data_IF_927395008981
#
_entry.id   IF_927395008981
#
_cell.length_a   1.000
_cell.length_b   1.000
_cell.length_c   1.000
_cell.angle_alpha   90.00
_cell.angle_beta   90.00
_cell.angle_gamma   90.00
#
_symmetry.space_group_name_H-M   'P 1'
#
loop_
_entity.id
_entity.type
_entity.pdbx_description
1 polymer ?
#
# COMPACT_ATOMS: atom_id res chain seq x y z
N UNK A 1 6.73 -1.33 18.36
CA UNK A 1 7.26 0.10 18.11
C UNK A 1 6.43 0.75 17.03
N UNK A 2 5.82 1.73 17.61
CA UNK A 2 4.97 2.56 15.96
C UNK A 2 5.73 2.58 14.79
N UNK A 3 5.45 2.04 13.85
CA UNK A 3 6.24 2.74 12.33
C UNK A 3 5.27 3.69 12.06
N UNK A 4 3.89 3.33 11.89
CA UNK A 4 3.30 4.50 11.19
C UNK A 4 2.57 5.38 12.28
N UNK A 5 2.78 6.73 12.61
CA UNK A 5 2.26 7.49 14.15
C UNK A 5 0.93 8.51 13.58
N UNK A 6 0.14 8.80 13.74
CA UNK A 6 -1.12 9.60 13.21
C UNK A 6 -1.55 10.22 14.62
N UNK A 7 -1.29 11.53 14.76
CA UNK A 7 -1.67 12.43 15.72
C UNK A 7 -2.41 13.30 15.69
N UNK A 8 -4.14 13.03 16.23
CA UNK A 8 -4.82 14.42 16.27
C UNK A 8 -5.49 14.98 14.80
N UNK A 9 -5.17 14.52 13.65
CA UNK A 9 -5.16 14.65 13.06
C UNK A 9 -6.90 14.67 11.72
N UNK A 10 -6.93 16.07 11.15
CA UNK A 10 -7.99 16.92 10.56
C UNK A 10 -7.78 17.08 9.20
N UNK A 11 -8.67 16.46 8.33
CA UNK A 11 -8.14 16.74 6.96
C UNK A 11 -9.92 16.74 6.27
N UNK A 12 -9.94 17.99 5.65
CA UNK A 12 -11.08 18.49 5.02
C UNK A 12 -10.30 18.56 3.24
N UNK A 13 -11.23 18.31 2.53
CA UNK A 13 -11.44 19.20 1.37
C UNK A 13 -12.59 20.03 0.70
N UNK A 14 -12.08 21.21 0.39
CA UNK A 14 -13.16 22.09 -0.05
C UNK A 14 -13.37 21.83 -1.69
N UNK A 15 -14.64 21.88 -1.42
CA UNK A 15 -15.38 21.49 -3.03
C UNK A 15 -16.48 22.60 -3.34
N UNK A 16 -16.32 23.41 -4.26
CA UNK A 16 -16.93 24.66 -4.36
C UNK A 16 -17.19 25.52 -3.28
N UNK A 17 -18.41 25.98 -2.63
CA UNK A 17 -18.84 26.33 -1.48
C UNK A 17 -18.48 25.30 -0.40
N UNK A 18 -18.84 23.96 -0.80
CA UNK A 18 -18.54 22.97 0.68
C UNK A 18 -17.69 22.45 1.22
N UNK A 19 -17.47 22.48 2.05
CA UNK A 19 -16.73 22.30 2.98
C UNK A 19 -16.52 20.51 3.61
N UNK A 20 -15.88 19.55 3.16
CA UNK A 20 -16.06 18.08 3.46
C UNK A 20 -14.89 17.42 4.56
N UNK A 21 -15.18 17.76 5.61
CA UNK A 21 -14.44 16.99 6.68
C UNK A 21 -14.64 15.39 6.41
N UNK A 22 -13.16 14.63 6.68
CA UNK A 22 -13.18 13.44 6.58
C UNK A 22 -12.47 12.66 7.92
N UNK A 23 -11.55 13.84 8.09
CA UNK A 23 -10.87 13.41 9.22
C UNK A 23 -11.10 14.75 10.26
N UNK A 24 -11.97 14.17 11.85
CA UNK A 24 -12.17 15.45 12.84
C UNK A 24 -11.42 14.56 14.26
N UNK A 25 -9.94 14.73 14.02
CA UNK A 25 -9.11 14.75 15.51
C UNK A 25 -8.65 12.61 14.99
N UNK A 26 -7.84 11.94 14.28
CA UNK A 26 -7.67 10.76 14.28
C UNK A 26 -6.52 10.71 14.48
N UNK A 27 -6.67 9.50 15.11
CA UNK A 27 -5.17 9.30 16.20
C UNK A 27 -5.12 7.49 15.61
N UNK A 28 -3.71 6.91 15.09
CA UNK A 28 -3.87 5.65 15.06
C UNK A 28 -2.08 5.15 15.09
N UNK A 29 -1.86 4.32 15.54
CA UNK A 29 -0.56 3.80 15.74
C UNK A 29 -0.71 2.54 14.69
N UNK A 30 0.28 2.03 13.80
CA UNK A 30 0.64 0.98 12.95
C UNK A 30 1.95 -0.01 13.39
N UNK A 31 1.85 -0.59 14.03
CA UNK A 31 3.13 -1.51 14.50
C UNK A 31 3.98 -1.73 12.81
N UNK A 32 5.38 -1.99 13.25
CA UNK A 32 6.47 -2.31 12.55
C UNK A 32 6.13 -3.76 12.33
N UNK A 33 5.94 -4.55 10.85
CA UNK A 33 6.19 -5.75 10.48
C UNK A 33 4.27 -5.94 11.20
N UNK A 34 3.49 -5.56 11.12
CA UNK A 34 2.19 -5.60 10.55
C UNK A 34 1.59 -5.86 9.57
N UNK A 35 0.59 -7.17 9.25
CA UNK A 35 -0.30 -6.53 8.17
C UNK A 35 -1.78 -6.18 8.63
N UNK A 36 -2.10 -5.54 8.45
CA UNK A 36 -3.03 -4.12 8.91
C UNK A 36 -4.16 -3.95 7.66
N UNK A 37 -5.17 -4.15 8.32
CA UNK A 37 -6.51 -4.21 6.96
C UNK A 37 -7.36 -2.88 7.57
N UNK A 38 -7.80 -2.12 6.75
CA UNK A 38 -8.69 -0.76 6.45
C UNK A 38 -10.02 -0.76 5.88
N UNK A 39 -10.79 -0.94 6.41
CA UNK A 39 -12.27 -1.50 6.23
C UNK A 39 -13.24 -0.32 6.28
N UNK A 40 -14.38 -0.49 5.87
CA UNK A 40 -15.37 0.72 5.97
C UNK A 40 -16.58 1.00 4.50
N UNK A 41 -17.58 2.21 4.48
CA UNK A 41 -17.85 1.93 3.60
C UNK A 41 -17.27 3.04 2.31
N UNK A 42 -17.78 3.27 1.25
CA UNK A 42 -17.50 4.19 0.47
C UNK A 42 -17.59 5.49 0.90
N UNK A 43 -15.91 6.11 0.64
CA UNK A 43 -16.34 7.80 1.17
C UNK A 43 -15.82 7.52 2.62
N UNK A 44 -15.87 6.72 3.42
CA UNK A 44 -15.50 6.74 4.73
C UNK A 44 -13.36 7.44 5.26
N UNK A 45 -13.01 7.79 4.13
CA UNK A 45 -11.61 8.31 4.12
C UNK A 45 -10.56 7.31 3.98
N UNK A 46 -11.02 6.29 3.65
CA UNK A 46 -9.69 4.75 3.79
C UNK A 46 -8.26 5.16 2.67
N UNK A 47 -8.80 5.77 1.71
CA UNK A 47 -7.40 6.09 1.14
C UNK A 47 -6.97 7.62 0.75
N UNK A 48 -8.07 8.41 2.00
CA UNK A 48 -7.35 9.72 1.86
C UNK A 48 -6.24 9.26 3.23
N UNK A 49 -6.21 8.31 4.03
CA UNK A 49 -5.46 7.61 4.65
C UNK A 49 -4.46 7.32 4.64
N UNK A 50 -4.72 6.26 3.40
CA UNK A 50 -3.11 5.99 2.69
C UNK A 50 -2.31 6.83 1.96
N UNK A 51 -3.26 7.97 1.40
CA UNK A 51 -2.91 9.14 1.04
C UNK A 51 -1.88 9.95 2.23
N UNK A 52 -2.57 10.09 2.80
CA UNK A 52 -1.60 10.63 4.08
C UNK A 52 -0.90 10.32 4.72
N UNK A 53 -0.36 8.59 4.95
CA UNK A 53 0.07 8.10 5.16
C UNK A 53 2.06 7.94 4.05
N UNK A 54 1.30 8.19 3.26
CA UNK A 54 2.24 7.82 2.06
C UNK A 54 2.90 8.85 1.73
N UNK A 55 2.45 10.30 2.09
CA UNK A 55 2.59 11.69 1.61
C UNK A 55 2.92 12.44 0.43
N UNK A 56 1.22 11.55 0.09
CA UNK A 56 0.59 11.97 -0.79
C UNK A 56 0.09 13.60 -0.80
N UNK A 57 -0.84 13.26 0.15
CA UNK A 57 -1.53 14.65 0.66
C UNK A 57 -0.98 15.05 2.29
N UNK A 58 -1.10 16.12 2.61
CA UNK A 58 -1.23 16.31 3.90
C UNK A 58 -2.53 16.62 4.70
N UNK A 59 -2.25 16.57 6.32
CA UNK A 59 -3.50 16.94 6.70
C UNK A 59 -3.25 18.41 6.97
N UNK A 60 -4.80 18.94 7.18
CA UNK A 60 -5.41 20.03 7.41
C UNK A 60 -4.49 20.23 8.88
N UNK A 61 -4.55 19.77 9.90
CA UNK A 61 -4.10 19.74 11.50
C UNK A 61 -3.60 18.62 12.12
N UNK A 62 -2.88 18.39 12.57
CA UNK A 62 -2.37 17.37 13.36
C UNK A 62 -0.61 16.63 12.96
N UNK A 63 -0.61 15.54 12.90
CA UNK A 63 0.83 14.90 12.52
C UNK A 63 0.82 13.90 12.09
N UNK A 64 1.52 13.62 10.84
CA UNK A 64 2.13 11.85 10.66
C UNK A 64 3.44 11.79 10.56
N UNK A 65 3.89 11.01 11.46
CA UNK A 65 5.23 10.28 10.84
C UNK A 65 5.04 8.97 10.76
N UNK A 66 6.04 8.80 10.14
CA UNK A 66 6.36 7.19 9.46
C UNK A 66 7.72 6.85 9.23
N UNK A 67 8.21 5.77 10.24
CA UNK A 67 9.63 5.54 10.39
C UNK A 67 10.19 6.28 11.22
N UNK A 68 9.81 7.23 12.12
CA UNK A 68 9.88 8.42 12.65
C UNK A 68 10.21 9.61 11.93
N UNK A 69 10.16 9.70 10.69
CA UNK A 69 10.24 10.82 10.32
C UNK A 69 9.15 11.57 10.05
N UNK A 70 8.70 12.83 10.39
CA UNK A 70 7.54 14.01 10.10
C UNK A 70 6.68 13.75 8.94
N UNK A 71 6.19 13.20 8.07
CA UNK A 71 5.83 13.42 6.76
C UNK A 71 4.87 14.47 6.27
N UNK A 72 3.95 14.53 7.54
CA UNK A 72 3.19 15.88 7.38
C UNK A 72 3.69 17.73 7.10
N UNK A 73 5.00 17.67 7.93
CA UNK A 73 5.96 18.63 8.00
C UNK A 73 7.00 18.75 6.65
N UNK A 74 6.95 17.69 5.60
CA UNK A 74 8.14 17.98 4.89
C UNK A 74 7.48 19.29 3.71
N UNK A 75 8.55 19.22 2.76
CA UNK A 75 8.66 20.13 1.67
C UNK A 75 8.31 19.32 0.40
N UNK A 76 7.71 19.85 -0.84
CA UNK A 76 7.51 18.78 -1.70
C UNK A 76 8.54 17.81 -2.07
N UNK A 77 9.87 18.39 -2.41
CA UNK A 77 11.17 17.73 -2.74
C UNK A 77 11.27 16.50 -2.14
N UNK A 78 11.33 16.90 -0.50
CA UNK A 78 11.48 15.87 0.99
C UNK A 78 10.71 14.59 0.89
N UNK A 79 9.28 15.35 0.31
CA UNK A 79 8.55 13.79 0.11
C UNK A 79 8.69 13.01 -0.81
N UNK A 80 8.86 13.67 -2.33
CA UNK A 80 9.28 12.81 -3.27
C UNK A 80 10.93 11.68 -3.05
N UNK A 81 11.53 11.93 -2.66
CA UNK A 81 12.88 11.63 -2.36
C UNK A 81 12.52 10.34 -1.10
N UNK A 82 11.35 11.34 -0.28
CA UNK A 82 11.58 10.24 0.99
C UNK A 82 10.33 9.19 0.85
N UNK A 83 9.30 8.98 -0.28
CA UNK A 83 8.56 8.49 -0.68
C UNK A 83 9.47 6.76 -1.45
N UNK A 84 9.97 8.09 -2.52
CA UNK A 84 10.72 6.66 -3.13
C UNK A 84 11.57 5.73 -2.53
N UNK A 85 11.87 5.93 -1.58
CA UNK A 85 12.52 5.14 -0.46
C UNK A 85 12.05 3.88 0.56
N UNK A 86 10.95 4.97 0.90
CA UNK A 86 9.75 4.08 2.02
C UNK A 86 8.51 3.36 1.87
N UNK A 87 8.30 4.06 0.83
CA UNK A 87 6.52 3.81 0.08
C UNK A 87 6.80 2.91 -1.05
N UNK A 88 6.18 1.69 -0.87
CA UNK A 88 5.69 0.79 -1.63
C UNK A 88 3.46 1.12 -1.91
N UNK A 89 3.88 1.90 -2.92
CA UNK A 89 2.47 1.55 -3.02
C UNK A 89 1.81 1.12 -4.37
N UNK A 90 0.54 0.40 -4.43
CA UNK A 90 -0.16 -0.52 -4.73
C UNK A 90 -1.36 -0.27 -5.18
N UNK A 91 -2.22 0.64 -6.65
CA UNK A 91 -3.03 1.05 -6.75
C UNK A 91 -4.32 -0.21 -7.09
N UNK A 92 -5.59 0.75 -6.78
CA UNK A 92 -6.93 -0.42 -7.57
C UNK A 92 -6.71 -0.66 -8.61
N UNK A 93 -6.15 0.22 -9.96
CA UNK A 93 -6.00 0.31 -11.09
C UNK A 93 -4.80 -0.04 -11.82
N UNK A 94 -4.17 -0.83 -10.83
CA UNK A 94 -2.38 -1.38 -11.78
C UNK A 94 -1.31 -0.07 -11.76
N UNK A 95 -2.06 0.72 -12.06
CA UNK A 95 -1.31 1.71 -12.56
C UNK A 95 0.15 1.60 -13.63
N UNK A 96 0.19 0.57 -14.23
CA UNK A 96 0.94 -0.40 -15.14
C UNK A 96 1.41 0.57 -16.11
N UNK A 97 2.56 1.53 -16.51
CA UNK A 97 2.66 2.02 -18.07
C UNK A 97 2.88 0.85 -18.90
N UNK A 98 1.70 1.15 -19.91
CA UNK A 98 1.26 0.25 -20.95
C UNK A 98 2.44 0.22 -21.95
N UNK A 99 3.22 1.03 -22.19
CA UNK A 99 4.04 1.03 -23.16
C UNK A 99 5.26 0.08 -22.81
N UNK A 100 5.41 -0.10 -21.44
CA UNK A 100 6.79 -0.24 -21.20
C UNK A 100 6.57 -2.08 -20.34
N UNK A 101 7.41 -2.88 -20.90
CA UNK A 101 7.29 -4.45 -20.30
C UNK A 101 7.04 -4.56 -18.89
N UNK A 102 6.60 -5.80 -18.18
CA UNK A 102 7.06 -5.61 -16.64
C UNK A 102 7.73 -6.08 -16.10
N UNK A 103 8.83 -6.31 -16.77
CA UNK A 103 10.75 -5.86 -16.09
C UNK A 103 11.23 -3.99 -15.86
N UNK A 104 10.44 -3.23 -17.14
CA UNK A 104 10.40 -2.28 -17.19
C UNK A 104 9.44 -0.67 -16.56
N UNK A 105 8.60 -1.68 -16.35
CA UNK A 105 7.32 -1.21 -14.78
C UNK A 105 8.01 -1.17 -14.13
N UNK A 106 8.60 -2.75 -13.43
CA UNK A 106 9.35 -2.63 -12.03
C UNK A 106 10.41 -2.10 -11.85
N UNK A 107 11.33 -1.81 -13.28
CA UNK A 107 12.55 -0.92 -12.64
C UNK A 107 12.27 0.50 -12.53
N UNK A 108 11.38 1.23 -12.74
CA UNK A 108 10.54 2.49 -12.50
C UNK A 108 10.94 3.15 -11.50
N UNK A 109 11.00 2.46 -9.60
CA UNK A 109 11.74 3.43 -9.21
C UNK A 109 13.00 3.37 -8.51
N UNK A 110 13.33 2.35 -9.46
CA UNK A 110 15.17 2.33 -8.90
C UNK A 110 15.65 3.19 -9.78
N UNK A 111 14.83 3.76 -10.77
CA UNK A 111 15.42 5.04 -12.00
C UNK A 111 15.93 6.41 -10.44
N UNK A 112 15.33 5.77 -10.03
CA UNK A 112 15.21 7.43 -8.88
C UNK A 112 16.38 7.35 -7.59
N UNK A 113 17.53 6.32 -7.79
CA UNK A 113 18.35 5.84 -6.99
C UNK A 113 19.52 6.34 -7.51
N UNK A 114 21.06 5.91 -6.70
CA UNK A 114 22.40 5.90 -7.22
C UNK A 114 22.38 4.18 -7.66
N UNK A 115 21.57 3.08 -7.95
CA UNK A 115 21.70 2.20 -8.65
C UNK A 115 22.61 1.75 -9.53
N UNK A 116 23.83 1.17 -9.91
CA UNK A 116 24.00 0.95 -11.19
C UNK A 116 23.00 0.27 -11.93
N UNK A 117 23.16 0.01 -13.10
CA UNK A 117 22.36 -0.88 -14.13
C UNK A 117 22.35 -2.67 -13.77
N UNK A 118 23.69 -2.90 -13.08
CA UNK A 118 24.00 -4.44 -12.79
C UNK A 118 23.05 -4.44 -11.59
N UNK A 119 23.16 -3.56 -10.46
CA UNK A 119 22.23 -4.01 -9.53
C UNK A 119 20.70 -3.51 -9.50
N UNK A 120 20.35 -2.37 -10.30
CA UNK A 120 19.26 -2.47 -10.79
C UNK A 120 18.30 -3.94 -11.43
N UNK A 121 19.19 -4.31 -12.21
CA UNK A 121 18.52 -5.87 -13.32
C UNK A 121 18.87 -6.79 -12.10
N UNK A 122 19.72 -7.17 -10.96
CA UNK A 122 19.85 -7.98 -9.88
C UNK A 122 18.63 -7.74 -8.82
N UNK A 123 18.03 -6.61 -8.73
CA UNK A 123 17.01 -6.30 -7.85
C UNK A 123 15.24 -6.49 -8.61
N UNK A 124 15.52 -6.21 -9.88
CA UNK A 124 13.96 -6.41 -11.19
C UNK A 124 13.70 -8.14 -11.02
N UNK A 125 14.83 -8.32 -11.07
CA UNK A 125 14.89 -10.17 -11.68
C UNK A 125 14.45 -10.68 -10.26
N UNK A 126 14.64 -10.35 -8.55
CA UNK A 126 14.20 -10.55 -7.24
C UNK A 126 12.87 -10.16 -7.43
N UNK A 127 12.48 -9.46 -7.82
CA UNK A 127 11.44 -8.45 -7.68
C UNK A 127 10.40 -9.44 -8.40
N UNK A 128 10.43 -10.05 -9.27
CA UNK A 128 9.79 -10.50 -10.51
C UNK A 128 9.67 -12.19 -10.03
N UNK A 129 11.03 -12.66 -9.71
CA UNK A 129 10.88 -14.03 -9.00
C UNK A 129 10.00 -14.09 -7.41
N UNK A 130 10.19 -13.05 -6.68
CA UNK A 130 8.93 -13.05 -5.61
C UNK A 130 7.84 -13.05 -6.16
N UNK A 131 7.36 -12.46 -7.23
CA UNK A 131 5.62 -12.83 -7.37
C UNK A 131 5.64 -13.97 -8.24
N UNK A 132 6.13 -14.80 -8.60
CA UNK A 132 6.34 -15.37 -9.15
C UNK A 132 6.14 -15.28 -11.15
N UNK A 133 6.91 -13.91 -11.64
CA UNK A 133 6.59 -13.73 -12.88
C UNK A 133 8.17 -13.32 -13.85
N UNK A 134 8.70 -14.27 -13.51
CA UNK A 134 10.10 -14.45 -13.75
C UNK A 134 10.05 -14.60 -15.55
N UNK A 135 9.13 -15.51 -15.93
CA UNK A 135 9.40 -15.91 -17.54
C UNK A 135 8.25 -14.50 -17.91
N UNK A 136 7.91 -13.82 -17.32
CA UNK A 136 6.74 -12.56 -18.54
C UNK A 136 7.24 -11.75 -17.83
N UNK A 137 8.97 -11.37 -17.69
CA UNK A 137 9.58 -10.00 -17.80
C UNK A 137 9.37 -9.07 -18.66
N UNK A 138 9.60 -9.89 -20.26
CA UNK A 138 9.37 -9.30 -21.55
C UNK A 138 8.08 -8.45 -22.04
N UNK A 139 6.83 -9.19 -20.90
CA UNK A 139 5.41 -9.25 -21.47
C UNK A 139 5.16 -7.80 -21.20
N UNK A 140 3.98 -7.26 -22.27
CA UNK A 140 3.57 -6.06 -21.81
C UNK A 140 2.26 -5.80 -20.75
N UNK A 141 1.84 -5.00 -20.40
CA UNK A 141 0.06 -5.31 -19.65
C UNK A 141 -0.43 -6.20 -20.58
N UNK A 142 -1.03 -5.46 -21.45
CA UNK A 142 -2.05 -6.35 -22.60
C UNK A 142 -1.79 -7.45 -22.70
N UNK A 143 -0.49 -7.70 -22.23
CA UNK A 143 -0.39 -9.81 -22.57
C UNK A 143 -0.52 -10.41 -21.26
N UNK A 144 -0.78 -9.42 -20.30
CA UNK A 144 -0.49 -10.08 -18.79
C UNK A 144 -2.16 -10.48 -18.23
N UNK A 145 -2.51 -11.45 -17.34
CA UNK A 145 -3.67 -11.00 -17.03
C UNK A 145 -3.95 -10.50 -16.08
N UNK A 146 -5.06 -9.98 -15.40
CA UNK A 146 -5.37 -9.22 -14.37
C UNK A 146 -4.75 -9.41 -13.05
N UNK A 147 -4.19 -10.77 -12.83
CA UNK A 147 -3.53 -11.21 -11.53
C UNK A 147 -2.34 -11.16 -12.36
N UNK A 148 -1.62 -11.14 -12.95
CA UNK A 148 -0.29 -10.81 -13.13
C UNK A 148 0.28 -9.53 -13.52
N UNK A 149 -0.74 -8.46 -13.94
CA UNK A 149 -0.70 -7.17 -13.62
C UNK A 149 -1.07 -6.54 -12.60
N UNK A 150 -1.29 -7.10 -11.31
CA UNK A 150 -1.36 -6.64 -10.02
C UNK A 150 -0.44 -7.78 -9.35
N UNK A 151 0.29 -8.41 -9.67
CA UNK A 151 1.83 -9.07 -9.36
C UNK A 151 2.75 -8.17 -9.58
N UNK A 152 2.29 -7.73 -11.10
CA UNK A 152 3.91 -6.79 -11.62
C UNK A 152 3.65 -5.47 -10.86
N UNK A 153 2.64 -4.53 -10.43
CA UNK A 153 2.41 -4.06 -9.80
C UNK A 153 3.19 -3.74 -8.36
N UNK A 154 2.52 -5.39 -7.64
CA UNK A 154 3.06 -5.71 -6.55
C UNK A 154 4.83 -5.28 -6.43
N UNK A 155 5.53 -6.31 -7.28
CA UNK A 155 6.80 -6.47 -7.90
C UNK A 155 7.47 -4.99 -7.57
N UNK A 156 6.49 -4.19 -8.59
CA UNK A 156 7.24 -2.65 -8.62
C UNK A 156 7.17 -1.98 -7.41
N UNK A 157 6.49 -2.63 -6.43
CA UNK A 157 5.91 -1.36 -5.07
C UNK A 157 6.92 -2.53 -4.07
N UNK A 158 7.68 -3.33 -4.19
CA UNK A 158 8.72 -4.25 -3.42
C UNK A 158 10.09 -3.51 -3.81
N UNK A 159 9.91 -3.84 -4.97
CA UNK A 159 11.64 -3.90 -5.40
C UNK A 159 12.76 -2.77 -4.68
N UNK A 160 12.43 -1.50 -4.72
CA UNK A 160 13.19 -0.32 -3.87
C UNK A 160 13.40 -0.96 -2.54
N UNK A 161 12.73 -2.21 -1.90
CA UNK A 161 12.51 -2.83 -0.32
C UNK A 161 11.81 -1.30 0.54
N UNK A 162 10.82 -0.97 0.16
CA UNK A 162 10.28 -0.26 1.21
C UNK A 162 9.80 -0.46 2.76
N UNK A 163 10.11 0.55 3.26
CA UNK A 163 9.75 0.28 5.11
C UNK A 163 7.84 0.02 5.00
N UNK A 164 7.13 0.51 3.91
CA UNK A 164 6.04 0.29 4.68
C UNK A 164 5.06 -0.03 2.83
N UNK A 165 4.31 -1.03 3.02
CA UNK A 165 3.28 -1.37 1.99
C UNK A 165 2.46 -0.99 2.12
N UNK A 166 1.71 -0.12 0.74
CA UNK A 166 0.09 0.72 0.98
C UNK A 166 -0.94 0.59 -0.57
N UNK A 167 -1.42 -0.50 -0.20
CA UNK A 167 -2.54 -1.06 -1.04
C UNK A 167 -4.00 -0.50 -0.82
N UNK A 168 -4.36 -0.03 -2.04
CA UNK A 168 -5.93 0.80 -2.10
C UNK A 168 -6.44 -0.68 -3.15
N UNK A 169 -7.34 -1.17 -2.46
CA UNK A 169 -8.41 -2.55 -3.15
C UNK A 169 -7.93 -3.22 -3.60
N UNK A 170 -6.86 -4.04 -3.70
CA UNK A 170 -5.42 -4.64 -4.09
C UNK A 170 -5.89 -5.97 -4.93
N UNK A 171 -7.30 -6.50 -4.27
CA UNK A 171 -7.74 -7.43 -4.99
C UNK A 171 -9.34 -7.02 -5.26
N UNK A 172 -9.76 -6.14 -5.62
CA UNK A 172 -11.05 -5.55 -6.28
C UNK A 172 -11.19 -5.81 -7.69
N UNK A 173 -10.61 -6.09 -8.62
CA UNK A 173 -10.48 -6.18 -9.83
C UNK A 173 -10.15 -7.64 -10.49
N UNK A 174 -9.79 -8.77 -9.64
CA UNK A 174 -9.55 -9.67 -9.84
C UNK A 174 -10.45 -10.75 -9.57
N UNK A 175 -10.86 -11.66 -10.24
CA UNK A 175 -10.97 -12.83 -9.85
C UNK A 175 -10.67 -13.60 -8.64
N UNK A 176 -11.56 -14.63 -8.79
CA UNK A 176 -11.37 -15.46 -7.16
C UNK A 176 -10.18 -16.06 -7.06
N UNK A 177 -9.65 -16.60 -8.07
CA UNK A 177 -8.23 -17.29 -7.48
C UNK A 177 -6.96 -16.44 -8.05
N UNK A 178 -7.32 -15.17 -8.92
CA UNK A 178 -5.97 -14.38 -8.46
C UNK A 178 -6.62 -14.04 -7.50
N UNK A 179 -7.28 -13.27 -6.70
CA UNK A 179 -7.32 -13.27 -5.76
C UNK A 179 -6.35 -13.39 -4.38
N UNK A 180 -6.71 -14.82 -4.36
CA UNK A 180 -6.35 -15.60 -3.40
C UNK A 180 -4.93 -15.84 -3.79
N UNK A 181 -4.37 -15.93 -4.81
CA UNK A 181 -2.69 -16.13 -4.83
C UNK A 181 -2.36 -14.70 -4.49
N UNK A 182 -2.65 -12.86 -5.06
CA UNK A 182 -2.47 -12.29 -4.32
C UNK A 182 -2.02 -12.03 -2.69
N UNK A 183 -3.34 -12.22 -2.22
CA UNK A 183 -3.65 -12.32 -0.40
C UNK A 183 -2.17 -13.44 0.12
N UNK A 184 -2.13 -14.00 -0.70
CA UNK A 184 -1.39 -15.34 -0.23
C UNK A 184 0.40 -14.95 -0.48
N UNK A 185 0.48 -14.03 -1.30
CA UNK A 185 1.85 -13.18 -1.73
C UNK A 185 2.08 -12.15 -0.96
N UNK A 186 0.72 -11.51 -0.55
CA UNK A 186 0.82 -10.15 0.55
C UNK A 186 1.37 -11.03 1.97
N UNK A 187 0.71 -12.22 2.55
CA UNK A 187 0.57 -12.90 3.45
C UNK A 187 2.46 -13.43 3.53
N UNK A 188 2.72 -13.81 2.41
CA UNK A 188 4.56 -14.42 2.56
C UNK A 188 5.28 -13.14 2.34
N UNK A 189 5.13 -11.99 2.33
CA UNK A 189 5.96 -10.94 2.01
C UNK A 189 5.73 -10.35 3.46
N UNK A 190 4.51 -10.23 4.18
CA UNK A 190 4.44 -10.09 5.54
C UNK A 190 5.05 -10.68 7.08
N UNK A 191 4.78 -12.53 6.75
CA UNK A 191 5.57 -12.89 7.16
C UNK A 191 6.85 -13.31 7.43
N UNK A 192 7.44 -13.79 6.13
CA UNK A 192 9.02 -14.29 5.66
C UNK A 192 9.58 -13.11 5.41
N UNK A 193 9.47 -11.48 4.90
CA UNK A 193 9.95 -10.85 4.54
C UNK A 193 9.80 -9.67 5.64
N UNK A 194 8.96 -9.87 6.93
CA UNK A 194 8.71 -8.68 7.78
C UNK A 194 8.04 -7.36 7.20
N UNK A 195 7.59 -7.40 5.88
CA UNK A 195 6.82 -6.04 5.49
C UNK A 195 5.56 -5.37 6.11
N UNK A 196 5.96 -4.69 6.55
CA UNK A 196 4.46 -3.75 7.05
C UNK A 196 4.14 -3.45 6.00
N UNK A 197 1.95 -4.34 6.22
CA UNK A 197 1.52 -4.21 4.89
C UNK A 197 0.31 -3.43 5.46
N UNK A 198 -0.43 -2.29 5.00
CA UNK A 198 -1.37 -1.27 4.82
C UNK A 198 -2.37 -1.83 3.90
N UNK A 199 -3.36 -2.37 3.86
CA UNK A 199 -4.36 -2.56 2.75
C UNK A 199 -5.77 -1.76 3.31
N UNK A 200 -6.23 -1.31 2.11
CA UNK A 200 -7.76 -1.01 2.40
C UNK A 200 -8.19 -1.64 1.18
N UNK A 201 -9.69 -2.83 1.59
CA UNK A 201 -10.46 -3.30 0.92
C UNK A 201 -12.14 -2.99 1.99
N UNK A 202 -12.94 -3.36 0.78
CA UNK A 202 -14.08 -3.77 1.66
C UNK A 202 -14.49 -5.33 1.21
N UNK A 203 -13.38 -5.95 0.86
CA UNK A 203 -13.56 -7.64 0.78
C UNK A 203 -13.04 -7.96 2.38
N UNK A 204 -13.88 -8.54 2.97
CA UNK A 204 -14.10 -9.23 4.56
C UNK A 204 -13.41 -10.54 3.90
N UNK A 205 -12.69 -11.32 2.93
CA UNK A 205 -12.16 -12.00 2.90
C UNK A 205 -10.21 -11.84 3.18
N UNK A 206 -10.41 -10.25 2.38
CA UNK A 206 -9.07 -9.83 1.88
C UNK A 206 -8.85 -9.64 3.22
N UNK A 207 -9.89 -8.80 4.28
CA UNK A 207 -9.67 -8.47 5.85
C UNK A 207 -8.97 -9.47 6.61
N UNK A 208 -9.70 -10.59 5.94
CA UNK A 208 -9.44 -12.05 7.02
C UNK A 208 -7.60 -12.19 6.96
N UNK A 209 -7.58 -12.01 5.88
CA UNK A 209 -5.75 -12.17 5.88
C UNK A 209 -4.47 -11.19 6.83
N UNK A 210 -5.15 -10.15 6.83
CA UNK A 210 -4.64 -9.45 7.75
C UNK A 210 -4.40 -9.51 9.70
N UNK A 211 -3.40 -9.35 9.86
CA UNK A 211 -3.36 -9.77 11.53
C UNK A 211 -4.20 -8.49 12.62
N UNK A 212 -4.28 -7.34 12.01
CA UNK A 212 -4.94 -6.52 12.29
C UNK A 212 -6.15 -5.84 11.60
N UNK A 213 -7.68 -5.55 11.71
CA UNK A 213 -8.68 -4.67 11.34
C UNK A 213 -9.26 -3.75 12.11
N UNK A 214 -8.99 -2.65 10.94
CA UNK A 214 -9.44 -1.57 11.61
C UNK A 214 -10.77 -1.08 10.72
N UNK A 215 -12.10 -0.55 11.60
CA UNK A 215 -13.06 -0.11 10.59
C UNK A 215 -12.96 1.49 10.58
N UNK A 216 -12.85 1.93 9.77
CA UNK A 216 -13.47 3.31 9.63
C UNK A 216 -14.61 4.07 9.10
N UNK A 217 -15.11 4.84 9.58
CA UNK A 217 -16.69 4.64 9.59
C UNK A 217 -16.71 6.18 9.50
N UNK A 218 -17.09 7.15 8.91
CA UNK A 218 -17.25 8.61 9.08
C UNK A 218 -16.11 9.63 9.43
N UNK A 219 -15.11 9.21 9.42
CA UNK A 219 -13.60 9.55 9.90
C UNK A 219 -12.99 9.17 11.21
N UNK A 220 -14.11 8.37 11.62
CA UNK A 220 -13.31 7.66 13.17
C UNK A 220 -13.14 6.14 12.61
N UNK A 221 -12.28 5.87 13.51
CA UNK A 221 -11.73 4.73 14.01
C UNK A 221 -11.75 3.85 14.89
N UNK A 222 -12.88 2.67 14.69
CA UNK A 222 -13.51 1.38 15.07
C UNK A 222 -12.55 0.26 15.62
N UNK A 223 -11.72 0.04 16.25
CA UNK A 223 -11.26 -1.03 16.54
C UNK A 223 -12.23 -2.47 16.98
N UNK A 224 -12.16 -3.21 16.05
CA UNK A 224 -13.08 -4.33 16.21
C UNK A 224 -11.85 -5.40 16.29
N UNK A 225 -12.01 -6.31 18.08
CA UNK A 225 -11.06 -7.11 18.03
C UNK A 225 -11.24 -8.15 16.87
N UNK A 226 -9.95 -8.60 16.27
CA UNK A 226 -10.21 -10.07 15.66
C UNK A 226 -10.75 -11.53 16.35
N UNK A 227 -12.02 -11.30 15.54
CA UNK A 227 -12.65 -12.70 16.07
C UNK A 227 -11.80 -13.77 15.99
N UNK A 228 -11.08 -14.07 16.95
CA UNK A 228 -10.24 -15.48 16.15
C UNK A 228 -11.24 -16.54 15.51
N UNK A 229 -10.74 -16.74 14.43
CA UNK A 229 -11.43 -18.06 13.62
C UNK A 229 -11.47 -19.52 14.47
N UNK A 230 -12.52 -19.75 15.10
CA UNK A 230 -12.59 -21.04 15.58
C UNK A 230 -12.22 -21.81 14.99
N UNK A 231 -10.87 -21.90 15.80
CA UNK A 231 -10.29 -23.79 15.06
C UNK A 231 -11.40 -24.64 14.60
N UNK A 232 -11.64 -24.83 14.03
CA UNK A 232 -12.26 -25.93 13.46
C UNK A 232 -11.71 -27.47 14.09
N UNK A 233 -12.15 -28.23 14.48
CA UNK A 233 -11.40 -29.52 14.99
C UNK A 233 -11.37 -30.65 14.28
#
# INVERSE_FOLDING_TARGET
>A
MALVEIRDVYKSFQREEQRIDVFTGLTLDIEAGSFTALMGPSGSGKSTLLNLIAGLDKPTRGTVRVAGAPVSEMSPSQLAAWRARNIGFVFQSFNLLPVLTAYQNVELPLLLTRLSGKERTERVKLALDVVGLADRADHYPRQLSGGQEQRTAIARAIVADPTVMLLDEPTGQLDARSSQEVLTLLQRLNSEFSKTIVIVTHDAHAAERAKMILHLEKGDLIEKPRVAAAAAR
#
